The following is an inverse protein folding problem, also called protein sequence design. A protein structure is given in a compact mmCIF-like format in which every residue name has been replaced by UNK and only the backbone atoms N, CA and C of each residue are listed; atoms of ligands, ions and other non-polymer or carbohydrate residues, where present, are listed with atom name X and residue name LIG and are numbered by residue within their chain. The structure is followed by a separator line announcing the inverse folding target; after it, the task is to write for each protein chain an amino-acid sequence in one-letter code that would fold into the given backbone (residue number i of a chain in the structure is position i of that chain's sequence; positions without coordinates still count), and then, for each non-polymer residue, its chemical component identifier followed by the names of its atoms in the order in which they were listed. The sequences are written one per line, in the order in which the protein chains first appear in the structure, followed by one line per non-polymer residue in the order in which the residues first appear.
data_IF_201483825418
#
_entry.id   IF_201483825418
#
_cell.length_a   1.000
_cell.length_b   1.000
_cell.length_c   1.000
_cell.angle_alpha   90.00
_cell.angle_beta   90.00
_cell.angle_gamma   90.00
#
_symmetry.space_group_name_H-M   'P 1'
#
loop_
_entity.id
_entity.type
_entity.pdbx_description
1 polymer ?
#
# COMPACT_ATOMS: atom_id res chain seq x y z
N UNK A 1 7.53 -8.92 -14.17
CA UNK A 1 6.09 -8.37 -13.86
C UNK A 1 5.86 -7.59 -12.67
N UNK A 2 4.77 -6.49 -12.67
CA UNK A 2 4.57 -4.89 -12.37
C UNK A 2 4.01 -5.83 -10.76
N UNK A 3 3.88 -5.03 -9.80
CA UNK A 3 3.46 -4.74 -8.24
C UNK A 3 1.81 -4.80 -8.94
N UNK A 4 1.26 -5.60 -7.91
CA UNK A 4 -0.04 -5.41 -7.87
C UNK A 4 -0.60 -5.98 -6.46
N UNK A 5 -1.23 -5.33 -5.78
CA UNK A 5 -1.75 -5.77 -4.44
C UNK A 5 -3.30 -5.57 -3.99
N UNK A 6 -3.59 -5.85 -2.67
CA UNK A 6 -4.75 -4.78 -2.14
C UNK A 6 -4.93 -4.90 -0.87
N UNK A 7 -5.72 -3.72 -0.25
CA UNK A 7 -5.54 -3.63 1.19
C UNK A 7 -6.16 -4.66 2.01
N UNK A 8 -5.24 -4.81 2.50
CA UNK A 8 -5.81 -6.81 3.59
C UNK A 8 -6.47 -5.93 4.70
N UNK A 9 -5.73 -4.79 5.69
CA UNK A 9 -6.36 -4.43 6.99
C UNK A 9 -5.79 -3.20 7.16
N UNK A 10 -6.47 -2.57 8.26
CA UNK A 10 -5.89 -1.56 8.84
C UNK A 10 -4.58 -2.10 10.16
N UNK A 11 -3.88 -1.24 9.86
CA UNK A 11 -2.52 -1.45 11.09
C UNK A 11 -2.50 -0.99 12.24
N UNK A 12 -2.14 -1.27 13.37
CA UNK A 12 -2.49 -1.19 14.60
C UNK A 12 -1.62 0.14 15.04
N UNK A 13 -0.91 0.66 13.73
CA UNK A 13 -0.11 1.59 13.84
C UNK A 13 -0.96 2.83 13.64
N UNK A 14 -1.83 2.73 13.02
CA UNK A 14 -2.92 3.94 12.39
C UNK A 14 -2.91 3.95 10.86
N UNK A 15 -1.87 2.60 10.14
CA UNK A 15 -1.31 3.07 8.16
C UNK A 15 -2.35 1.61 7.84
N UNK A 16 -1.68 1.26 6.78
CA UNK A 16 -2.65 0.45 6.11
C UNK A 16 -1.38 -0.81 5.48
N UNK A 17 -1.86 -2.21 5.90
CA UNK A 17 -1.28 -3.29 5.79
C UNK A 17 -2.01 -3.91 4.28
N UNK A 18 -0.84 -3.93 3.18
CA UNK A 18 -1.32 -4.25 1.78
C UNK A 18 -0.83 -5.65 1.42
N UNK A 19 -1.08 -6.07 0.87
CA UNK A 19 -0.66 -7.73 0.35
C UNK A 19 -0.55 -7.52 -1.27
N UNK A 20 0.36 -8.37 -1.53
CA UNK A 20 1.08 -7.94 -3.02
C UNK A 20 1.55 -8.95 -3.48
N UNK A 21 1.55 -8.93 -4.91
CA UNK A 21 2.46 -9.90 -5.73
C UNK A 21 3.41 -9.28 -6.08
N UNK A 22 4.34 -10.36 -6.65
CA UNK A 22 5.21 -9.33 -7.80
C UNK A 22 6.55 -8.86 -6.79
N UNK A 23 7.11 -7.91 -7.52
CA UNK A 23 8.57 -7.58 -6.64
C UNK A 23 8.16 -6.59 -5.80
N UNK A 24 8.40 -6.69 -4.28
CA UNK A 24 8.36 -5.79 -3.35
C UNK A 24 8.97 -4.60 -3.32
N UNK A 25 7.79 -3.31 -3.45
CA UNK A 25 8.49 -1.93 -3.22
C UNK A 25 9.38 -1.44 -2.79
N UNK A 26 10.12 -0.10 -2.66
CA UNK A 26 10.92 0.18 -2.24
C UNK A 26 10.13 0.94 -1.39
N UNK A 27 11.20 1.89 -0.41
CA UNK A 27 10.93 2.25 0.84
C UNK A 27 10.62 3.70 0.19
N UNK A 28 9.63 4.13 0.97
CA UNK A 28 8.88 5.61 0.15
C UNK A 28 8.77 5.40 -1.63
N UNK A 29 8.09 4.40 -2.25
CA UNK A 29 7.21 4.63 -3.28
C UNK A 29 5.75 4.65 -2.40
N UNK A 30 5.27 5.74 -3.95
CA UNK A 30 3.67 5.95 -3.33
C UNK A 30 2.84 4.56 -4.14
N UNK A 31 2.01 4.64 -2.71
CA UNK A 31 0.81 3.28 -3.27
C UNK A 31 -0.52 4.58 -3.67
N UNK A 32 -1.42 4.10 -4.42
CA UNK A 32 -2.92 4.61 -4.94
C UNK A 32 -3.98 3.29 -5.22
N UNK A 33 -4.86 3.57 -4.74
CA UNK A 33 -5.86 2.38 -5.13
C UNK A 33 -5.91 2.87 -7.16
N UNK A 34 -6.18 1.54 -7.44
CA UNK A 34 -5.84 1.91 -9.01
C UNK A 34 -6.78 2.28 -9.54
N UNK A 35 -6.28 3.65 -10.30
CA UNK A 35 -6.75 4.87 -11.15
C UNK A 35 -7.40 5.65 -10.17
N UNK A 36 -7.29 5.80 -8.94
CA UNK A 36 -8.21 6.35 -7.62
C UNK A 36 -7.21 7.31 -6.84
N UNK A 37 -7.93 7.26 -5.76
CA UNK A 37 -7.15 8.10 -4.82
C UNK A 37 -5.78 7.78 -3.83
N UNK A 38 -4.62 8.41 -3.92
CA UNK A 38 -3.75 8.37 -3.46
C UNK A 38 -3.50 7.77 -2.03
N UNK A 39 -2.97 6.68 -1.30
CA UNK A 39 -3.32 6.49 -0.37
C UNK A 39 -1.82 6.83 0.98
N UNK A 40 -0.80 6.98 0.46
CA UNK A 40 0.52 7.32 1.41
C UNK A 40 1.67 6.65 0.46
N UNK A 41 2.90 6.61 1.19
CA UNK A 41 4.27 5.45 1.23
C UNK A 41 4.09 4.31 1.59
N UNK A 42 4.93 3.67 0.97
CA UNK A 42 5.54 2.20 1.89
C UNK A 42 6.54 2.88 2.64
N UNK A 43 6.38 2.22 4.28
CA UNK A 43 7.12 2.67 5.46
C UNK A 43 7.94 1.61 5.22
N UNK A 44 7.34 0.27 5.66
CA UNK A 44 8.31 -0.85 5.00
C UNK A 44 7.72 -2.19 4.69
N UNK A 45 8.35 -3.47 4.47
CA UNK A 45 8.17 -4.32 3.89
C UNK A 45 8.31 -5.75 5.28
N UNK A 46 7.08 -6.19 5.34
CA UNK A 46 7.33 -7.02 6.33
C UNK A 46 6.45 -8.69 5.87
N UNK A 47 6.88 -9.83 7.00
CA UNK A 47 6.29 -11.06 6.20
C UNK A 47 7.79 -11.78 5.99
N UNK A 48 6.78 -12.93 5.81
CA UNK A 48 7.72 -13.86 4.63
C UNK A 48 7.30 -13.49 3.05
N UNK A 49 9.46 -14.20 2.30
CA UNK A 49 9.18 -13.77 0.99
C UNK A 49 7.68 -14.31 0.19
N UNK A 50 7.03 -15.63 0.51
CA UNK A 50 5.58 -15.90 -0.79
C UNK A 50 4.32 -15.01 0.44
N UNK A 51 4.52 -14.35 1.12
CA UNK A 51 3.29 -13.80 1.85
C UNK A 51 3.28 -12.25 2.24
N UNK A 52 4.59 -11.78 2.32
CA UNK A 52 4.72 -9.93 2.03
C UNK A 52 3.87 -9.26 2.49
N UNK A 53 3.60 -8.32 3.31
CA UNK A 53 2.80 -7.07 3.25
C UNK A 53 3.55 -5.70 3.31
N UNK A 54 3.26 -4.69 2.16
CA UNK A 54 3.54 -3.56 3.04
C UNK A 54 3.01 -2.60 3.84
N UNK A 55 3.76 -2.13 4.44
CA UNK A 55 3.24 -1.18 5.61
C UNK A 55 2.95 0.51 4.63
N UNK A 56 1.91 1.20 4.86
CA UNK A 56 1.59 2.44 4.45
C UNK A 56 1.72 3.23 5.34
N UNK A 57 2.66 3.93 5.91
CA UNK A 57 2.65 4.78 6.97
C UNK A 57 3.25 6.39 6.41
N UNK A 58 2.82 7.55 6.64
CA UNK A 58 1.61 8.21 6.89
C UNK A 58 0.41 7.80 5.98
N UNK A 59 -1.14 7.47 6.41
CA UNK A 59 -1.83 7.71 5.10
C UNK A 59 -1.83 8.92 4.85
N UNK A 60 -2.35 9.51 3.35
CA UNK A 60 -2.38 10.54 2.48
C UNK A 60 -3.66 11.10 3.20
N UNK A 61 -4.02 12.65 3.29
CA UNK A 61 -5.35 13.15 3.95
C UNK A 61 -6.42 12.67 3.53
N UNK A 62 -7.31 12.42 4.58
CA UNK A 62 -8.72 12.46 4.35
C UNK A 62 -8.81 10.84 3.51
N UNK A 63 -7.69 10.24 3.88
CA UNK A 63 -7.63 8.41 3.92
C UNK A 63 -8.19 7.89 4.80
N UNK A 64 -9.08 7.60 4.91
CA UNK A 64 -9.58 6.66 6.63
C UNK A 64 -9.25 4.72 6.12
N UNK A 65 -8.54 4.37 6.85
CA UNK A 65 -7.65 2.87 6.63
C UNK A 65 -9.27 2.13 6.85
N UNK A 66 -10.06 2.11 7.30
CA UNK A 66 -10.93 1.42 7.48
C UNK A 66 -11.65 0.67 6.09
N UNK A 67 -12.05 2.20 5.30
CA UNK A 67 -12.52 2.04 3.82
C UNK A 67 -11.68 2.04 2.97
N UNK A 68 -10.58 1.82 3.09
CA UNK A 68 -9.57 1.34 1.99
C UNK A 68 -9.53 -0.16 1.68
N UNK A 69 -9.92 -1.04 2.59
CA UNK A 69 -9.65 -2.23 2.89
C UNK A 69 -10.44 -2.99 1.75
N UNK A 70 -10.05 -3.88 1.02
CA UNK A 70 -10.34 -4.97 0.29
C UNK A 70 -9.93 -3.91 -1.31
N UNK A 71 -9.66 -2.86 -1.21
CA UNK A 71 -9.02 -2.18 -2.04
C UNK A 71 -7.99 -2.26 -3.40
N UNK A 72 -8.07 -2.71 -4.71
CA UNK A 72 -7.02 -2.76 -5.19
C UNK A 72 -6.17 -1.76 -5.32
N UNK A 73 -4.71 -2.06 -5.39
CA UNK A 73 -3.84 -0.80 -5.10
C UNK A 73 -2.63 -0.81 -6.58
N UNK A 74 -2.01 -0.11 -6.94
CA UNK A 74 -1.02 -0.45 -7.75
C UNK A 74 -0.21 1.20 -6.47
N UNK A 75 1.31 0.94 -7.71
CA UNK A 75 2.72 2.09 -7.79
C UNK A 75 1.28 3.17 -8.01
N UNK A 76 1.63 4.37 -7.47
CA UNK A 76 1.62 5.84 -7.91
C UNK A 76 2.40 6.32 -9.04
N UNK A 77 2.30 6.82 -10.31
CA UNK A 77 3.12 7.67 -10.98
C UNK A 77 3.71 8.53 -9.79
N UNK A 78 5.05 8.75 -9.89
CA UNK A 78 6.02 9.77 -10.02
C UNK A 78 5.72 11.16 -10.12
N UNK A 79 4.87 11.85 -9.25
CA UNK A 79 4.67 13.12 -9.42
C UNK A 79 6.33 14.24 -10.41
N UNK A 80 5.94 14.31 -11.55
CA UNK A 80 6.69 14.72 -12.37
C UNK A 80 7.25 16.30 -11.75
#
# INVERSE_FOLDING_TARGET
MSFSGSVSQPSHEGGLLVSFEGRAPGLYTGIRIVGGKFLGRVDSVIGSINGAFIHIKPLAEGVVAENAVGSPVEIAPRDR
#
